data_IF_113684894232
#
_entry.id   IF_113684894232
#
_cell.length_a   1.000
_cell.length_b   1.000
_cell.length_c   1.000
_cell.angle_alpha   90.00
_cell.angle_beta   90.00
_cell.angle_gamma   90.00
#
_symmetry.space_group_name_H-M   'P 1'
#
loop_
_entity.id
_entity.type
_entity.pdbx_description
1 polymer ?
#
# COMPACT_ATOMS: atom_id res chain seq x y z
N UNK A 1 -16.72 3.72 -18.99
CA UNK A 1 -15.82 5.12 -18.86
C UNK A 1 -15.39 5.63 -17.43
N UNK A 2 -15.84 5.55 -16.49
CA UNK A 2 -15.55 5.78 -15.27
C UNK A 2 -14.02 5.39 -14.58
N UNK A 3 -13.70 3.99 -15.05
CA UNK A 3 -12.40 3.07 -15.07
C UNK A 3 -11.36 4.16 -15.83
N UNK A 4 -11.82 4.43 -17.42
CA UNK A 4 -10.80 4.78 -17.92
C UNK A 4 -10.61 6.28 -17.55
N UNK A 5 -11.38 6.93 -17.47
CA UNK A 5 -11.40 8.52 -16.89
C UNK A 5 -9.93 8.16 -15.69
N UNK A 6 -10.33 7.13 -14.59
CA UNK A 6 -9.45 7.40 -13.51
C UNK A 6 -7.83 6.55 -14.04
N UNK A 7 -7.98 5.87 -14.99
CA UNK A 7 -6.47 5.83 -15.71
C UNK A 7 -6.13 6.82 -17.22
N UNK A 8 -6.71 7.89 -16.72
CA UNK A 8 -6.62 8.99 -18.01
C UNK A 8 -6.46 8.33 -19.64
N UNK A 9 -7.46 7.02 -20.09
CA UNK A 9 -7.31 6.09 -20.94
C UNK A 9 -8.11 6.72 -21.55
N UNK A 10 -7.90 7.80 -22.61
CA UNK A 10 -9.05 8.39 -23.55
C UNK A 10 -9.34 7.64 -24.85
N UNK A 11 -10.35 8.17 -25.40
CA UNK A 11 -11.07 7.31 -26.50
C UNK A 11 -12.29 6.50 -26.03
N UNK A 12 -11.90 5.95 -24.39
CA UNK A 12 -13.05 4.85 -24.21
C UNK A 12 -14.64 5.56 -23.84
N UNK A 13 -15.12 4.87 -24.75
CA UNK A 13 -16.81 5.07 -24.32
C UNK A 13 -17.92 4.05 -24.17
N UNK A 14 -18.67 3.78 -23.49
CA UNK A 14 -20.06 2.99 -23.03
C UNK A 14 -19.44 1.98 -21.88
N UNK A 15 -20.33 0.72 -21.56
CA UNK A 15 -20.23 -0.36 -20.54
C UNK A 15 -19.85 -1.60 -21.13
N UNK A 16 -19.44 -1.83 -22.13
CA UNK A 16 -18.76 -3.05 -22.90
C UNK A 16 -17.16 -3.44 -22.32
N UNK A 17 -17.29 -4.92 -22.00
CA UNK A 17 -15.46 -4.69 -21.81
C UNK A 17 -14.67 -4.61 -22.99
N UNK A 18 -13.28 -4.15 -22.78
CA UNK A 18 -12.94 -3.22 -23.78
C UNK A 18 -11.41 -3.61 -23.66
N UNK A 19 -10.82 -4.43 -24.69
CA UNK A 19 -9.34 -4.47 -24.21
C UNK A 19 -8.62 -3.16 -24.73
N UNK A 20 -7.65 -2.70 -23.70
CA UNK A 20 -6.48 -1.19 -24.37
C UNK A 20 -5.38 -2.05 -23.92
N UNK A 21 -4.36 -0.74 -24.41
CA UNK A 21 -2.86 -0.31 -24.01
C UNK A 21 -3.03 0.10 -23.03
N UNK A 22 -2.26 0.16 -21.79
CA UNK A 22 -1.40 0.72 -21.07
C UNK A 22 -0.30 1.57 -21.51
N UNK A 23 -0.16 2.97 -20.90
CA UNK A 23 0.36 3.98 -21.81
C UNK A 23 1.76 3.84 -21.50
N UNK A 24 2.28 3.19 -20.29
CA UNK A 24 3.61 2.80 -19.72
C UNK A 24 4.04 1.73 -18.52
N UNK A 25 5.00 1.06 -18.43
CA UNK A 25 5.21 0.14 -17.68
C UNK A 25 5.26 0.05 -16.16
N UNK A 26 4.55 1.23 -16.03
CA UNK A 26 4.46 1.41 -14.12
C UNK A 26 3.46 0.72 -13.58
N UNK A 27 2.17 0.12 -14.27
CA UNK A 27 1.29 -0.94 -13.47
C UNK A 27 1.45 -2.39 -14.28
N UNK A 28 2.02 -3.51 -13.65
CA UNK A 28 1.90 -4.58 -14.48
C UNK A 28 1.12 -5.80 -13.20
N UNK A 29 0.49 -6.90 -13.71
CA UNK A 29 0.39 -7.63 -13.20
C UNK A 29 -0.81 -7.21 -12.37
N UNK A 30 -1.08 -8.52 -11.31
CA UNK A 30 -1.98 -8.27 -10.04
C UNK A 30 -1.45 -7.37 -9.37
N UNK A 31 0.05 -6.86 -8.83
CA UNK A 31 0.44 -6.10 -7.82
C UNK A 31 0.28 -4.70 -8.21
N UNK A 32 0.40 -4.21 -9.48
CA UNK A 32 -0.22 -2.90 -9.90
C UNK A 32 -1.91 -2.64 -10.31
N UNK A 33 -2.56 -3.45 -9.93
CA UNK A 33 -4.05 -3.24 -10.31
C UNK A 33 -4.77 -2.38 -9.26
N UNK A 34 -5.53 -1.68 -9.84
CA UNK A 34 -6.11 -0.67 -9.13
C UNK A 34 -6.68 -0.84 -7.64
N UNK A 35 -7.88 -2.31 -8.02
CA UNK A 35 -8.40 -2.85 -6.94
C UNK A 35 -7.91 -3.81 -6.00
N UNK A 36 -6.50 -4.18 -6.18
CA UNK A 36 -5.93 -4.64 -5.12
C UNK A 36 -5.11 -3.37 -4.57
N UNK A 37 -4.52 -2.44 -5.25
CA UNK A 37 -4.11 -1.45 -3.99
C UNK A 37 -5.15 -0.49 -3.36
N UNK A 38 -6.29 -0.30 -3.61
CA UNK A 38 -7.28 0.52 -3.06
C UNK A 38 -7.67 -0.70 -1.68
N UNK A 39 -7.90 -1.87 -1.87
CA UNK A 39 -8.40 -2.74 -1.10
C UNK A 39 -6.97 -3.22 -0.22
N UNK A 40 -6.09 -2.61 -0.28
CA UNK A 40 -5.61 -2.79 0.79
C UNK A 40 -4.53 -1.56 0.77
N UNK A 41 -5.76 -0.55 1.12
CA UNK A 41 -5.40 1.13 1.50
C UNK A 41 -6.65 1.20 3.00
N UNK A 42 -5.82 2.60 3.27
CA UNK A 42 -7.10 2.96 3.86
C UNK A 42 -7.74 3.87 3.13
N UNK A 43 -9.46 4.43 3.48
CA UNK A 43 -10.08 5.01 2.59
C UNK A 43 -9.55 6.73 2.33
N UNK A 44 -8.68 7.11 3.30
CA UNK A 44 -7.67 7.97 2.72
C UNK A 44 -6.40 8.56 3.21
N UNK A 45 -5.74 7.13 2.84
CA UNK A 45 -4.37 6.72 2.53
C UNK A 45 -3.74 5.47 2.04
N UNK A 46 -2.61 5.17 1.73
CA UNK A 46 -1.97 4.32 1.30
C UNK A 46 -1.54 3.41 2.63
N UNK A 47 -1.37 2.17 2.45
CA UNK A 47 -0.98 1.21 3.76
C UNK A 47 -0.01 0.18 3.63
N UNK A 48 1.39 0.19 3.15
CA UNK A 48 2.17 -0.29 2.98
C UNK A 48 2.31 -1.68 4.12
N UNK A 49 1.61 -1.75 5.02
CA UNK A 49 1.27 -2.74 6.44
C UNK A 49 0.39 -3.47 6.09
N UNK A 50 -0.56 -3.04 5.38
CA UNK A 50 -1.81 -4.18 5.03
C UNK A 50 -1.46 -4.39 3.08
N UNK A 51 -0.41 -3.63 2.37
CA UNK A 51 0.15 -4.61 1.25
C UNK A 51 1.05 -5.24 1.76
N UNK A 52 1.61 -5.54 2.08
CA UNK A 52 2.60 -6.16 2.57
C UNK A 52 2.04 -7.24 3.43
N UNK A 53 1.24 -7.15 4.21
CA UNK A 53 0.51 -8.30 4.47
C UNK A 53 -0.16 -9.08 3.72
N UNK A 54 -1.20 -8.60 2.91
CA UNK A 54 -1.91 -9.49 1.40
C UNK A 54 -0.89 -10.10 0.75
N UNK A 55 0.39 -9.59 0.70
CA UNK A 55 1.16 -10.07 -0.42
C UNK A 55 1.91 -11.13 0.15
N UNK A 56 2.32 -11.37 1.41
CA UNK A 56 2.49 -12.70 2.66
C UNK A 56 1.32 -13.25 2.55
N UNK A 57 0.44 -12.94 2.93
CA UNK A 57 -1.27 -14.35 3.41
C UNK A 57 -1.95 -14.71 1.77
N UNK A 58 -1.76 -13.87 0.74
CA UNK A 58 -2.57 -13.96 -0.18
C UNK A 58 -1.65 -14.88 -1.34
N UNK A 59 -0.85 -14.38 -1.62
CA UNK A 59 0.14 -14.57 -2.18
C UNK A 59 1.02 -15.67 -2.39
N UNK A 60 1.67 -15.40 -1.14
CA UNK A 60 3.13 -16.29 -0.47
C UNK A 60 2.62 -17.23 0.77
N UNK A 61 1.36 -17.23 0.75
CA UNK A 61 0.62 -18.55 2.01
C UNK A 61 1.32 -18.45 3.36
N UNK A 62 2.32 -17.50 3.50
CA UNK A 62 3.23 -17.13 4.92
C UNK A 62 2.41 -16.13 5.65
N UNK A 63 1.22 -16.29 6.35
CA UNK A 63 0.45 -14.88 6.75
C UNK A 63 1.51 -14.19 8.04
N UNK A 64 2.26 -13.35 8.37
CA UNK A 64 2.74 -12.59 9.21
C UNK A 64 1.43 -12.76 10.53
N UNK A 65 2.32 -13.33 11.58
CA UNK A 65 1.67 -13.44 12.75
C UNK A 65 0.84 -12.47 13.28
N UNK A 66 -0.56 -12.44 14.17
CA UNK A 66 -1.41 -11.90 14.59
C UNK A 66 -0.85 -10.42 15.23
N UNK A 67 -1.23 -9.45 15.19
CA UNK A 67 -0.43 -8.32 16.25
C UNK A 67 -0.73 -8.79 17.49
N UNK A 68 0.29 -8.36 18.25
CA UNK A 68 0.25 -8.04 19.66
C UNK A 68 -1.25 -7.57 20.52
N UNK A 69 -1.60 -7.87 21.57
CA UNK A 69 -2.04 -6.72 21.89
C UNK A 69 -1.99 -5.67 22.93
N UNK A 70 -2.58 -4.86 22.30
CA UNK A 70 -2.41 -3.23 23.17
C UNK A 70 -1.31 -2.70 22.55
N UNK A 71 -1.15 -2.62 20.96
CA UNK A 71 -0.65 -1.94 20.17
C UNK A 71 -1.07 -0.81 19.78
N UNK A 72 -0.36 0.41 20.13
CA UNK A 72 -0.98 1.91 19.80
C UNK A 72 -1.29 1.81 18.43
N UNK A 73 -2.23 2.33 18.06
CA UNK A 73 -2.90 2.41 16.32
C UNK A 73 -1.52 3.20 16.09
N UNK A 74 -1.66 2.97 14.71
CA UNK A 74 -0.82 4.14 13.81
C UNK A 74 -1.21 5.40 14.46
N UNK A 75 -0.73 6.19 15.06
CA UNK A 75 -0.82 7.88 15.54
C UNK A 75 -0.94 8.38 14.21
N UNK A 76 -1.88 9.42 13.69
CA UNK A 76 -1.24 10.75 12.71
C UNK A 76 -1.03 11.24 13.73
N UNK A 77 0.41 11.24 13.81
CA UNK A 77 1.36 12.15 14.06
C UNK A 77 1.58 13.22 12.97
N UNK A 78 0.99 13.94 13.06
CA UNK A 78 1.26 15.30 12.24
C UNK A 78 2.15 15.89 12.99
N UNK A 79 2.82 15.28 14.11
CA UNK A 79 3.55 15.72 15.03
C UNK A 79 4.95 15.29 15.10
N UNK A 80 5.95 15.48 14.06
CA UNK A 80 7.55 14.85 14.54
C UNK A 80 8.15 16.11 15.04
N UNK A 81 8.84 15.40 15.67
CA UNK A 81 10.39 16.00 16.14
C UNK A 81 10.56 17.06 15.27
N UNK A 82 10.66 18.21 15.19
CA UNK A 82 11.35 19.30 14.71
C UNK A 82 10.99 19.73 13.59
N UNK A 83 9.66 19.85 13.92
CA UNK A 83 8.44 20.70 12.67
C UNK A 83 8.15 20.61 11.16
N UNK A 84 8.40 19.34 10.97
CA UNK A 84 8.61 18.54 9.59
C UNK A 84 7.70 17.31 9.55
N UNK A 85 7.28 17.24 8.84
CA UNK A 85 5.99 15.57 8.38
C UNK A 85 6.41 14.81 7.66
N UNK A 86 7.29 14.26 8.69
CA UNK A 86 7.75 12.37 8.31
C UNK A 86 7.40 11.71 7.32
N UNK A 87 7.60 11.21 6.19
CA UNK A 87 6.74 10.35 4.81
C UNK A 87 6.84 8.83 5.37
N UNK A 88 5.61 8.55 5.04
CA UNK A 88 5.01 7.02 5.24
C UNK A 88 6.55 6.07 5.47
N UNK A 89 7.76 6.19 4.82
CA UNK A 89 8.55 5.25 4.98
C UNK A 89 9.15 5.15 6.36
N UNK A 90 9.46 7.06 6.62
CA UNK A 90 10.29 7.99 7.81
C UNK A 90 9.73 7.42 8.97
N UNK A 91 8.26 7.17 8.82
CA UNK A 91 7.81 6.55 9.87
C UNK A 91 7.49 5.55 10.26
N UNK A 92 7.48 4.38 9.33
CA UNK A 92 7.93 2.89 9.45
C UNK A 92 9.11 2.81 9.87
N UNK A 93 10.14 3.48 9.40
CA UNK A 93 11.34 3.37 10.33
C UNK A 93 12.07 3.74 11.24
N UNK A 94 10.92 4.65 12.02
CA UNK A 94 11.25 4.84 13.69
C UNK A 94 10.29 4.01 14.30
N UNK A 95 8.90 3.77 13.80
CA UNK A 95 8.60 2.68 14.24
C UNK A 95 9.36 1.13 14.56
N UNK A 96 9.84 0.52 13.59
CA UNK A 96 10.83 -0.59 13.64
C UNK A 96 11.97 -0.41 14.11
N UNK A 97 12.37 0.54 14.78
CA UNK A 97 13.18 0.95 15.92
C UNK A 97 13.03 0.35 17.05
N UNK A 98 12.04 0.13 17.35
CA UNK A 98 11.29 -0.95 18.46
C UNK A 98 11.77 -2.52 17.90
N UNK A 99 12.29 -3.39 18.77
CA UNK A 99 13.00 -4.88 18.60
C UNK A 99 11.18 -5.37 18.60
N UNK A 100 10.29 -5.28 18.91
CA UNK A 100 8.84 -6.00 19.22
C UNK A 100 8.67 -5.84 17.45
N UNK A 101 8.54 -4.73 17.73
CA UNK A 101 7.67 -4.26 16.30
C UNK A 101 8.56 -5.26 14.90
N UNK A 102 9.91 -4.62 14.80
CA UNK A 102 10.83 -4.94 13.55
C UNK A 102 10.73 -6.75 13.92
N UNK A 103 10.45 -7.41 14.65
CA UNK A 103 10.55 -9.06 14.47
C UNK A 103 9.51 -9.20 13.09
N UNK A 104 8.88 -8.89 12.87
CA UNK A 104 7.89 -8.78 12.33
C UNK A 104 7.63 -8.38 10.93
N UNK A 105 7.96 -7.10 10.81
CA UNK A 105 7.79 -5.57 9.99
C UNK A 105 8.95 -5.82 9.12
N UNK A 106 10.32 -6.23 9.47
CA UNK A 106 10.91 -6.63 8.28
C UNK A 106 10.80 -7.28 7.24
N UNK A 107 10.02 -8.50 7.41
CA UNK A 107 9.05 -8.71 6.40
C UNK A 107 7.80 -8.62 5.66
N UNK A 108 7.11 -7.89 6.39
CA UNK A 108 6.13 -7.21 5.92
C UNK A 108 6.27 -5.58 5.15
N UNK A 109 6.83 -4.55 5.71
CA UNK A 109 7.29 -3.63 5.20
C UNK A 109 8.00 -3.33 3.84
N UNK A 110 9.39 -3.93 3.82
CA UNK A 110 9.94 -3.89 2.51
C UNK A 110 9.05 -4.45 1.22
N UNK A 111 8.29 -5.10 1.11
CA UNK A 111 7.06 -5.95 0.29
C UNK A 111 5.78 -4.46 0.22
N UNK A 112 5.33 -4.04 1.30
CA UNK A 112 4.33 -2.64 1.10
C UNK A 112 5.08 -1.38 0.59
N UNK A 113 6.04 -1.21 0.82
CA UNK A 113 7.11 0.11 0.55
C UNK A 113 7.37 -0.19 -0.80
N UNK A 114 7.80 -1.33 -1.53
CA UNK A 114 7.97 -1.44 -2.94
C UNK A 114 6.99 -1.20 -3.58
N UNK A 115 5.74 -1.07 -3.30
CA UNK A 115 4.58 -0.64 -3.98
C UNK A 115 3.74 0.88 -3.17
N UNK A 116 4.65 1.17 -2.36
CA UNK A 116 4.02 2.47 -1.64
C UNK A 116 4.06 4.19 -2.68
N UNK A 117 4.60 3.79 -3.61
CA UNK A 117 4.58 4.82 -5.04
C UNK A 117 3.36 4.68 -5.96
N UNK A 118 2.80 4.17 -5.15
CA UNK A 118 0.88 3.72 -5.99
C UNK A 118 0.04 4.56 -5.01
N UNK A 119 -0.72 5.45 -5.24
CA UNK A 119 -1.36 6.23 -4.75
C UNK A 119 -2.93 4.92 -4.42
N UNK A 120 -3.67 5.75 -3.45
CA UNK A 120 -5.36 5.18 -3.25
C UNK A 120 -6.28 5.36 -4.80
#
# INVERSE_FOLDING_TARGET
ERLARHYEIPGITGSGFQRVVYPDDRRRGVLGHGSILAMTSHANRTSPVLRGKWVLEVLLGSPPPPPPPDVPAFEETDEADEGRSLTVRERMEEHRSNPSCSSCHRFIDPIGLALDNYDV
#
